data_IF_286339826603
#
_entry.id   IF_286339826603
#
_cell.length_a   1.000
_cell.length_b   1.000
_cell.length_c   1.000
_cell.angle_alpha   90.00
_cell.angle_beta   90.00
_cell.angle_gamma   90.00
#
_symmetry.space_group_name_H-M   'P 1'
#
loop_
_entity.id
_entity.type
_entity.pdbx_description
1 polymer ?
#
# COMPACT_ATOMS: atom_id res chain seq x y z
N UNK A 1 12.58 17.03 -10.37
CA UNK A 1 12.26 15.80 -9.54
C UNK A 1 13.75 16.38 -8.91
N UNK A 2 13.67 16.37 -7.62
CA UNK A 2 14.17 16.56 -6.37
C UNK A 2 13.69 18.08 -5.27
N UNK A 3 12.69 18.45 -6.12
CA UNK A 3 11.58 19.41 -5.33
C UNK A 3 11.09 18.66 -3.82
N UNK A 4 11.24 19.78 -2.70
CA UNK A 4 10.66 18.82 -1.53
C UNK A 4 9.01 19.41 -1.02
N UNK A 5 8.54 18.21 -0.38
CA UNK A 5 6.78 19.04 -0.27
C UNK A 5 6.77 19.76 1.55
N UNK A 6 8.19 20.04 1.42
CA UNK A 6 8.59 20.80 3.20
C UNK A 6 7.75 22.16 2.88
N UNK A 7 6.32 22.08 4.07
CA UNK A 7 6.18 23.38 4.21
C UNK A 7 7.23 24.44 4.36
N UNK A 8 6.78 25.46 3.99
CA UNK A 8 7.07 27.08 4.04
C UNK A 8 6.16 28.28 4.53
N UNK A 9 6.03 28.51 5.53
CA UNK A 9 5.22 29.59 6.13
C UNK A 9 5.13 30.94 5.22
N UNK A 10 6.30 30.87 4.61
CA UNK A 10 5.94 32.76 3.68
C UNK A 10 5.75 31.82 2.48
N UNK A 11 6.29 31.19 2.06
CA UNK A 11 5.51 30.83 0.84
C UNK A 11 4.27 30.27 0.28
N UNK A 12 3.46 30.08 1.60
CA UNK A 12 2.14 29.38 1.69
C UNK A 12 1.24 30.71 2.21
N UNK A 13 2.06 31.96 2.50
CA UNK A 13 1.17 33.22 3.11
C UNK A 13 1.15 33.88 1.39
N UNK A 14 2.27 33.89 0.45
CA UNK A 14 2.12 34.54 -1.00
C UNK A 14 1.17 33.50 -1.81
N UNK A 15 1.27 32.23 -1.69
CA UNK A 15 0.59 31.09 -2.79
C UNK A 15 0.21 30.04 -2.25
N UNK A 16 -0.89 29.83 -1.15
CA UNK A 16 -0.99 28.46 -0.41
C UNK A 16 -1.68 27.51 -1.30
N UNK A 17 -2.34 27.52 -2.32
CA UNK A 17 -2.38 26.66 -3.55
C UNK A 17 -1.37 26.25 -4.20
N UNK A 18 -0.09 26.33 -4.23
CA UNK A 18 0.88 26.35 -4.78
C UNK A 18 1.31 26.17 -6.05
N UNK A 19 0.54 27.28 -6.82
CA UNK A 19 0.19 27.82 -8.21
C UNK A 19 1.50 27.51 -9.25
N UNK A 20 2.72 28.25 -7.79
CA UNK A 20 3.63 28.56 -8.41
C UNK A 20 4.77 27.81 -7.81
N UNK A 21 4.29 26.39 -7.83
CA UNK A 21 4.87 25.50 -7.82
C UNK A 21 6.18 25.85 -6.94
N UNK A 22 6.47 26.16 -5.57
CA UNK A 22 6.94 26.23 -4.57
C UNK A 22 7.24 25.37 -3.77
N UNK A 23 6.52 24.26 -3.24
CA UNK A 23 7.00 22.49 -3.03
C UNK A 23 6.37 21.66 -4.26
N UNK A 24 6.93 20.48 -3.76
CA UNK A 24 6.04 19.33 -4.24
C UNK A 24 4.64 19.24 -3.93
N UNK A 25 3.63 19.12 -4.48
CA UNK A 25 2.13 19.16 -4.39
C UNK A 25 2.35 17.24 -3.60
N UNK A 26 2.03 16.65 -2.70
CA UNK A 26 2.36 15.23 -2.48
C UNK A 26 0.78 14.42 -3.34
N UNK A 27 1.32 13.54 -3.75
CA UNK A 27 0.49 12.72 -5.15
C UNK A 27 0.27 11.18 -4.22
N UNK A 28 -0.97 10.86 -4.62
CA UNK A 28 -1.87 9.49 -3.68
C UNK A 28 -0.80 8.88 -4.86
N UNK A 29 -0.69 7.24 -3.86
CA UNK A 29 -0.09 5.86 -4.93
C UNK A 29 -1.06 5.48 -5.57
N UNK A 30 -1.11 4.92 -7.00
CA UNK A 30 -2.18 4.75 -7.49
C UNK A 30 -2.10 3.03 -6.92
N UNK A 31 -3.44 2.00 -7.44
CA UNK A 31 -3.61 0.72 -6.68
C UNK A 31 -2.45 -0.15 -6.97
N UNK A 32 -1.59 0.05 -8.23
CA UNK A 32 -1.06 -1.12 -7.90
C UNK A 32 0.58 -0.68 -7.52
N UNK A 33 0.55 0.61 -7.34
CA UNK A 33 2.02 0.76 -6.93
C UNK A 33 2.03 0.86 -4.97
N UNK A 34 0.17 0.91 -4.95
CA UNK A 34 0.13 0.82 -3.12
C UNK A 34 -0.12 -0.49 -2.86
N UNK A 35 -0.23 -1.74 -3.91
CA UNK A 35 0.09 -3.16 -3.41
C UNK A 35 1.27 -3.60 -3.83
N UNK A 36 2.22 -3.02 -4.96
CA UNK A 36 3.53 -3.12 -4.26
C UNK A 36 4.39 -2.11 -3.34
N UNK A 37 3.99 -1.62 -2.83
CA UNK A 37 4.42 -0.92 -1.47
C UNK A 37 4.27 -1.55 -0.40
N UNK A 38 3.01 -2.43 -0.37
CA UNK A 38 2.60 -3.43 1.09
C UNK A 38 3.39 -4.96 0.80
N UNK A 39 3.76 -5.31 -0.55
CA UNK A 39 4.69 -6.28 -0.77
C UNK A 39 6.25 -6.05 -0.33
N UNK A 40 6.44 -4.89 -0.38
CA UNK A 40 8.13 -4.46 -0.48
C UNK A 40 7.81 -4.06 0.98
N UNK A 41 7.45 -3.68 1.80
CA UNK A 41 7.20 -3.42 3.29
C UNK A 41 7.54 -4.74 4.00
N UNK A 42 6.13 -5.34 3.48
CA UNK A 42 5.92 -6.82 3.89
C UNK A 42 7.00 -7.69 4.24
N UNK A 43 8.10 -7.65 2.58
CA UNK A 43 9.33 -8.44 2.34
C UNK A 43 8.90 -9.85 1.74
N UNK A 44 7.64 -9.46 0.53
CA UNK A 44 6.85 -10.73 0.09
C UNK A 44 7.47 -10.36 -1.51
N UNK A 45 7.83 -9.09 -1.87
CA UNK A 45 8.00 -8.68 -3.36
C UNK A 45 8.45 -9.65 -3.92
N UNK A 46 7.63 -10.40 -4.80
CA UNK A 46 8.60 -11.50 -5.71
C UNK A 46 8.44 -9.92 -7.06
N UNK A 47 10.52 -10.42 -7.29
CA UNK A 47 11.21 -9.57 -8.58
C UNK A 47 11.59 -9.78 -9.31
N UNK A 48 10.65 -11.18 -9.91
CA UNK A 48 11.53 -12.03 -10.86
C UNK A 48 10.81 -11.27 -12.16
N UNK A 49 11.66 -10.90 -12.83
CA UNK A 49 11.22 -10.24 -14.54
C UNK A 49 11.48 -11.46 -15.01
N UNK A 50 9.93 -10.78 -16.87
CA UNK A 50 9.77 -11.58 -17.77
C UNK A 50 8.74 -12.55 -17.39
N UNK A 51 8.71 -13.41 -18.34
CA UNK A 51 7.77 -14.76 -18.18
C UNK A 51 6.52 -14.39 -18.11
N UNK A 52 5.59 -15.53 -18.18
CA UNK A 52 4.19 -15.26 -17.76
C UNK A 52 3.38 -14.60 -16.93
N UNK A 53 2.38 -13.96 -17.04
CA UNK A 53 2.23 -12.96 -15.54
C UNK A 53 1.37 -14.39 -14.61
N UNK A 54 0.71 -13.66 -13.92
CA UNK A 54 -0.30 -14.50 -12.52
C UNK A 54 -1.58 -14.36 -12.72
N UNK A 55 -2.25 -15.33 -12.39
CA UNK A 55 -4.35 -15.04 -12.34
C UNK A 55 -4.63 -15.05 -11.27
N UNK A 56 -4.77 -14.33 -10.44
CA UNK A 56 -5.94 -14.76 -9.24
C UNK A 56 -6.89 -14.54 -9.38
N UNK A 57 -7.35 -15.84 -10.51
CA UNK A 57 -8.92 -15.88 -10.92
C UNK A 57 -8.88 -17.06 -11.39
N UNK A 58 -9.80 -18.32 -11.22
CA UNK A 58 -10.35 -19.06 -12.28
C UNK A 58 -11.17 -19.05 -12.97
N UNK A 59 -11.17 -19.54 -14.28
CA UNK A 59 -12.49 -19.45 -15.19
C UNK A 59 -13.03 -20.47 -15.39
N UNK A 60 -14.42 -20.63 -15.62
CA UNK A 60 -15.22 -21.98 -16.17
C UNK A 60 -16.61 -21.14 -17.28
N UNK A 61 -16.79 -22.81 -17.42
CA UNK A 61 -17.90 -22.47 -18.58
C UNK A 61 -19.11 -23.10 -17.96
N UNK A 62 -20.07 -22.12 -17.68
CA UNK A 62 -21.58 -22.68 -17.47
C UNK A 62 -22.52 -22.10 -18.69
N UNK A 63 -22.69 -22.50 -19.67
CA UNK A 63 -23.54 -22.05 -20.97
C UNK A 63 -23.00 -20.54 -21.26
N UNK A 64 -22.12 -19.86 -20.24
CA UNK A 64 -20.85 -18.97 -20.94
C UNK A 64 -19.55 -18.73 -20.31
N UNK A 65 -18.95 -18.06 -20.83
CA UNK A 65 -17.57 -17.95 -19.89
C UNK A 65 -17.96 -17.47 -18.62
N UNK A 66 -17.47 -17.72 -17.20
CA UNK A 66 -17.41 -17.08 -15.68
C UNK A 66 -16.06 -16.84 -15.74
N UNK A 67 -16.36 -16.27 -14.53
CA UNK A 67 -14.62 -16.16 -13.87
C UNK A 67 -15.04 -16.08 -11.98
N UNK A 68 -14.67 -16.34 -11.34
CA UNK A 68 -14.11 -16.02 -9.91
C UNK A 68 -12.90 -16.04 -9.51
N UNK A 69 -13.05 -14.70 -8.68
CA UNK A 69 -11.33 -14.56 -8.16
C UNK A 69 -10.86 -15.19 -6.70
N UNK A 70 -9.79 -15.73 -7.05
CA UNK A 70 -8.83 -16.14 -5.66
C UNK A 70 -8.41 -15.31 -5.20
N UNK A 71 -8.39 -15.78 -3.49
CA UNK A 71 -7.06 -14.69 -2.95
C UNK A 71 -6.37 -15.65 -1.96
N UNK A 72 -5.06 -16.50 -3.47
CA UNK A 72 -4.32 -17.14 -2.81
C UNK A 72 -3.10 -16.73 -1.80
N UNK A 73 -2.36 -17.16 -1.07
CA UNK A 73 -1.13 -16.95 -0.23
C UNK A 73 0.10 -17.59 -0.77
N UNK A 74 0.90 -17.07 -1.40
CA UNK A 74 1.53 -17.99 -2.84
C UNK A 74 2.49 -16.90 -3.14
N UNK A 75 3.99 -17.30 -3.32
CA UNK A 75 4.86 -16.58 -3.72
C UNK A 75 5.14 -16.15 -5.33
N UNK A 76 4.09 -16.41 -5.77
CA UNK A 76 3.69 -16.62 -7.44
C UNK A 76 2.80 -15.59 -7.51
N UNK A 77 2.07 -14.84 -6.81
CA UNK A 77 0.86 -14.13 -6.49
C UNK A 77 1.48 -12.30 -5.54
N UNK A 78 2.36 -13.05 -4.94
CA UNK A 78 3.46 -11.69 -4.51
C UNK A 78 4.20 -11.15 -5.59
N UNK A 79 4.24 -11.20 -7.05
CA UNK A 79 4.66 -10.48 -7.78
C UNK A 79 4.16 -9.27 -7.88
N UNK A 80 5.05 -8.26 -8.82
CA UNK A 80 4.72 -6.81 -8.83
C UNK A 80 3.29 -7.03 -10.08
N UNK A 81 2.61 -6.01 -9.32
CA UNK A 81 1.18 -5.88 -9.95
C UNK A 81 1.37 -5.59 -11.41
N UNK A 82 1.87 -5.38 -12.15
CA UNK A 82 2.00 -5.04 -13.89
C UNK A 82 2.27 -6.74 -14.14
N UNK A 83 2.47 -7.35 -13.83
CA UNK A 83 2.36 -8.54 -14.11
C UNK A 83 1.05 -9.43 -13.66
N UNK A 84 0.24 -9.38 -13.55
CA UNK A 84 -1.42 -9.54 -13.46
C UNK A 84 -1.95 -9.44 -14.34
N UNK A 85 -2.30 -10.90 -14.42
CA UNK A 85 -3.15 -10.85 -15.62
C UNK A 85 -4.74 -10.36 -15.45
N UNK A 86 -5.46 -9.77 -16.43
CA UNK A 86 -6.36 -9.40 -16.60
C UNK A 86 -7.66 -10.07 -17.24
N UNK A 87 -8.44 -10.03 -17.02
CA UNK A 87 -10.11 -10.48 -17.57
C UNK A 87 -10.64 -9.17 -17.80
N UNK A 88 -11.17 -8.93 -19.57
CA UNK A 88 -11.46 -7.70 -19.74
C UNK A 88 -13.02 -7.30 -18.63
N UNK A 89 -13.41 -7.84 -18.13
CA UNK A 89 -14.69 -7.68 -17.32
C UNK A 89 -14.39 -7.90 -16.07
N UNK A 90 -12.92 -7.84 -15.77
CA UNK A 90 -12.70 -8.64 -14.09
C UNK A 90 -12.49 -7.55 -13.57
N UNK A 91 -12.49 -8.28 -11.76
CA UNK A 91 -12.44 -6.83 -11.07
C UNK A 91 -11.55 -7.52 -10.09
N UNK A 92 -10.95 -6.85 -9.33
CA UNK A 92 -9.82 -6.59 -8.19
C UNK A 92 -10.46 -6.12 -7.08
N UNK A 93 -10.98 -6.76 -6.06
CA UNK A 93 -11.56 -6.58 -4.87
C UNK A 93 -10.32 -5.27 -3.64
N UNK A 94 -9.25 -5.32 -4.16
CA UNK A 94 -8.29 -4.17 -3.20
C UNK A 94 -8.12 -3.33 -4.59
N UNK A 95 -7.96 -3.40 -6.07
CA UNK A 95 -7.17 -2.42 -6.89
C UNK A 95 -8.51 -1.26 -7.20
N UNK A 96 -9.68 -2.00 -7.55
CA UNK A 96 -10.83 -1.60 -8.15
C UNK A 96 -11.27 -0.33 -7.31
N UNK A 97 -11.13 -0.80 -5.35
CA UNK A 97 -11.45 0.49 -3.99
C UNK A 97 -10.40 1.82 -4.92
N UNK A 98 -8.87 1.54 -5.38
CA UNK A 98 -8.07 1.99 -5.70
C UNK A 98 -7.94 3.10 -6.55
N UNK A 99 -9.39 3.23 -7.53
CA UNK A 99 -9.16 3.68 -8.68
C UNK A 99 -8.19 2.58 -9.69
N UNK A 100 -8.14 1.70 -9.82
CA UNK A 100 -7.82 1.36 -10.84
C UNK A 100 -8.47 1.03 -11.99
N UNK A 101 -7.85 1.41 -13.57
CA UNK A 101 -8.14 1.70 -14.36
C UNK A 101 -9.70 0.38 -14.70
N UNK A 102 -10.69 0.66 -15.17
CA UNK A 102 -10.95 -0.77 -15.63
C UNK A 102 -11.01 -0.96 -17.11
N UNK A 103 -10.62 -2.62 -17.39
CA UNK A 103 -9.94 -2.89 -18.49
C UNK A 103 -11.01 -2.59 -19.86
N UNK A 104 -12.08 -3.41 -19.78
CA UNK A 104 -13.09 -2.98 -20.33
C UNK A 104 -13.26 -1.24 -20.96
N UNK A 105 -12.55 -0.52 -20.33
CA UNK A 105 -13.07 0.85 -20.93
C UNK A 105 -11.92 1.93 -21.38
N UNK A 106 -11.86 3.06 -22.20
CA UNK A 106 -10.83 3.65 -21.92
C UNK A 106 -10.90 4.78 -20.82
N UNK A 107 -9.32 4.78 -20.46
CA UNK A 107 -8.75 5.80 -19.04
C UNK A 107 -7.85 6.63 -19.70
N UNK A 108 -8.02 7.86 -20.11
CA UNK A 108 -6.69 8.92 -20.50
C UNK A 108 -6.51 9.39 -19.30
N UNK A 109 -7.02 9.64 -18.29
CA UNK A 109 -6.72 9.72 -17.46
C UNK A 109 -6.91 9.22 -15.71
N UNK A 110 -6.68 9.24 -15.15
CA UNK A 110 -6.77 8.44 -13.98
C UNK A 110 -7.46 9.20 -12.80
N UNK A 111 -8.76 8.55 -12.33
CA UNK A 111 -9.03 9.24 -11.20
C UNK A 111 -8.00 8.96 -10.05
N UNK A 112 -8.16 10.12 -8.79
CA UNK A 112 -7.78 9.71 -7.36
C UNK A 112 -8.77 10.10 -6.62
N UNK A 113 -9.78 9.50 -5.72
CA UNK A 113 -10.66 9.84 -4.99
C UNK A 113 -10.17 9.36 -3.57
N UNK A 114 -10.57 10.07 -2.51
CA UNK A 114 -10.56 9.90 -1.10
C UNK A 114 -11.69 9.67 -0.33
N UNK A 115 -12.11 7.77 -0.50
CA UNK A 115 -13.40 7.64 -0.10
C UNK A 115 -12.89 6.53 1.69
N UNK A 116 -14.21 6.95 2.65
CA UNK A 116 -14.07 6.05 3.55
C UNK A 116 -13.97 4.64 3.25
N UNK A 117 -14.24 3.56 1.85
CA UNK A 117 -14.23 2.68 1.86
C UNK A 117 -13.16 1.99 1.09
N UNK A 118 -11.74 3.46 0.77
CA UNK A 118 -10.68 2.84 0.81
C UNK A 118 -9.86 2.56 2.05
N UNK A 119 -9.95 3.42 3.11
CA UNK A 119 -9.76 3.73 4.50
C UNK A 119 -10.08 2.04 4.95
N UNK A 120 -11.23 1.54 4.67
CA UNK A 120 -11.93 0.94 5.25
C UNK A 120 -11.36 -1.34 4.39
N UNK A 121 -11.09 -0.63 3.44
CA UNK A 121 -10.49 -1.73 2.56
C UNK A 121 -9.22 -2.12 3.14
N UNK A 122 -7.76 -0.81 3.63
CA UNK A 122 -6.80 -1.13 3.77
C UNK A 122 -6.76 -1.75 5.31
N UNK A 123 -8.37 -1.49 5.71
CA UNK A 123 -8.39 -2.39 7.07
C UNK A 123 -8.89 -3.55 6.89
N UNK A 124 -9.63 -3.82 6.50
CA UNK A 124 -10.64 -5.41 6.13
C UNK A 124 -9.99 -6.03 5.28
N UNK A 125 -9.47 -5.67 4.41
CA UNK A 125 -9.03 -6.30 3.14
C UNK A 125 -8.29 -7.59 3.37
N UNK A 126 -8.38 -9.06 3.40
CA UNK A 126 -7.62 -9.59 3.72
C UNK A 126 -5.82 -10.52 3.19
N UNK A 127 -5.64 -9.41 1.86
CA UNK A 127 -3.90 -9.21 1.94
C UNK A 127 -3.47 -8.23 2.62
N UNK A 128 -3.90 -7.38 2.93
CA UNK A 128 -3.46 -6.35 4.18
C UNK A 128 -3.67 -7.08 5.00
N UNK A 129 -4.44 -7.48 5.80
CA UNK A 129 -4.12 -8.39 7.30
C UNK A 129 -3.09 -9.33 6.85
N UNK A 130 -2.88 -10.19 6.03
CA UNK A 130 -2.06 -11.24 5.70
C UNK A 130 -0.82 -10.39 5.70
N UNK A 131 -0.06 -8.81 4.39
CA UNK A 131 0.49 -8.31 4.58
C UNK A 131 1.00 -7.88 6.46
N UNK A 132 0.56 -7.19 7.25
CA UNK A 132 0.05 -6.89 8.20
C UNK A 132 1.06 -8.07 9.48
N UNK A 133 0.44 -9.23 8.98
CA UNK A 133 0.94 -10.02 9.47
C UNK A 133 2.79 -10.40 9.16
N UNK A 134 3.05 -10.80 8.21
CA UNK A 134 3.81 -10.81 7.33
C UNK A 134 4.65 -9.63 7.72
N UNK A 135 4.81 -8.39 7.76
CA UNK A 135 5.40 -7.36 8.30
C UNK A 135 5.88 -7.42 9.70
N UNK A 136 5.02 -7.49 10.35
CA UNK A 136 5.38 -7.84 11.74
C UNK A 136 6.36 -9.06 11.65
N UNK A 137 6.57 -9.95 11.42
CA UNK A 137 7.35 -11.36 11.49
C UNK A 137 8.58 -10.93 10.84
N UNK A 138 8.66 -10.24 9.65
CA UNK A 138 9.57 -9.80 9.43
C UNK A 138 10.51 -8.60 10.53
N UNK A 139 9.93 -8.15 11.20
CA UNK A 139 10.13 -6.98 12.24
C UNK A 139 10.45 -7.94 13.64
N UNK A 140 9.81 -8.93 13.90
CA UNK A 140 10.27 -9.80 15.16
C UNK A 140 11.56 -10.40 14.69
N UNK A 141 11.89 -10.72 13.31
CA UNK A 141 13.44 -11.41 12.64
C UNK A 141 14.03 -10.27 12.55
N UNK A 142 13.74 -8.86 12.66
CA UNK A 142 15.06 -8.10 11.93
C UNK A 142 15.48 -7.10 13.42
N UNK A 143 14.50 -6.58 14.61
CA UNK A 143 14.70 -6.61 15.49
C UNK A 143 14.27 -6.98 16.88
N UNK A 144 14.23 -8.29 16.40
CA UNK A 144 13.80 -9.21 17.56
C UNK A 144 13.17 -8.69 18.76
N UNK A 145 12.95 -8.95 19.92
CA UNK A 145 11.50 -8.76 21.06
C UNK A 145 11.95 -6.75 21.76
N UNK A 146 12.93 -6.38 20.88
CA UNK A 146 13.18 -5.00 21.28
C UNK A 146 11.62 -3.97 20.73
N UNK A 147 10.86 -3.76 21.47
CA UNK A 147 9.85 -3.37 20.78
C UNK A 147 10.06 -1.69 20.35
N UNK A 148 11.22 -1.35 20.87
CA UNK A 148 11.54 0.34 20.48
C UNK A 148 12.14 0.33 19.15
N UNK A 149 13.20 -1.14 19.05
CA UNK A 149 13.69 -1.21 17.72
C UNK A 149 12.64 -1.80 16.28
N UNK A 150 11.99 -2.21 16.80
CA UNK A 150 10.66 -2.94 16.06
C UNK A 150 10.07 -1.86 15.55
N UNK A 151 9.65 -0.18 16.08
CA UNK A 151 9.27 0.78 16.08
C UNK A 151 9.53 1.80 15.24
N UNK A 152 11.05 1.47 15.49
CA UNK A 152 12.29 2.29 14.68
C UNK A 152 12.29 1.70 13.05
N UNK A 153 12.13 0.32 12.91
CA UNK A 153 12.57 -0.40 11.43
C UNK A 153 11.08 -0.27 10.88
N UNK A 154 10.09 -0.13 11.80
CA UNK A 154 8.37 -0.29 11.00
C UNK A 154 8.23 1.03 10.39
N UNK A 155 8.88 2.25 10.86
CA UNK A 155 8.81 3.91 10.39
C UNK A 155 9.77 3.77 9.22
N UNK A 156 10.91 3.21 9.23
CA UNK A 156 12.11 3.44 8.32
C UNK A 156 11.48 2.19 6.91
N UNK A 157 11.00 1.39 6.81
CA UNK A 157 10.63 0.85 6.08
C UNK A 157 9.12 1.15 5.45
N UNK A 158 7.89 1.49 6.23
CA UNK A 158 6.77 2.26 5.55
C UNK A 158 6.77 3.01 4.89
N UNK A 159 7.39 4.52 5.93
CA UNK A 159 7.45 5.73 5.81
C UNK A 159 9.18 6.44 4.86
N UNK A 160 9.92 5.59 4.63
CA UNK A 160 11.22 5.68 4.00
C UNK A 160 11.91 7.11 5.24
N UNK A 161 11.59 7.45 6.55
CA UNK A 161 12.22 8.73 7.61
C UNK A 161 12.51 7.55 8.62
N UNK A 162 13.15 8.54 9.68
CA UNK A 162 13.35 7.69 10.86
C UNK A 162 11.95 8.58 11.68
N UNK A 163 11.63 7.49 12.56
CA UNK A 163 10.72 7.75 13.44
C UNK A 163 11.22 9.22 15.01
N UNK A 164 9.84 9.79 15.35
CA UNK A 164 10.01 10.98 16.45
C UNK A 164 10.37 10.25 17.80
N UNK A 165 10.79 10.76 18.76
CA UNK A 165 10.57 10.02 20.27
C UNK A 165 8.97 9.79 20.60
N UNK A 166 8.40 10.80 20.21
CA UNK A 166 6.98 10.59 20.30
C UNK A 166 6.31 9.76 19.96
N UNK A 167 6.32 9.12 18.50
CA UNK A 167 5.85 8.17 17.65
C UNK A 167 6.75 6.57 18.89
N UNK A 168 7.86 6.67 18.83
CA UNK A 168 8.12 5.56 19.28
C UNK A 168 7.89 5.15 20.57
N UNK A 169 7.05 6.38 21.87
CA UNK A 169 6.63 6.27 22.77
C UNK A 169 5.13 5.89 22.63
N UNK A 170 4.44 6.69 21.69
CA UNK A 170 2.99 5.89 21.60
C UNK A 170 2.85 5.05 20.88
N UNK A 171 3.77 4.36 19.81
CA UNK A 171 3.26 2.74 19.32
C UNK A 171 4.06 1.58 20.43
N UNK A 172 5.25 2.30 20.97
CA UNK A 172 5.72 1.08 21.57
C UNK A 172 4.47 1.14 22.95
N UNK A 173 3.82 1.79 23.41
CA UNK A 173 2.70 1.54 24.42
C UNK A 173 0.96 0.93 23.23
N UNK A 174 1.10 1.08 21.78
CA UNK A 174 -0.18 0.57 21.63
C UNK A 174 0.32 -1.15 21.09
N UNK A 175 1.94 -1.13 20.71
CA UNK A 175 2.41 -2.59 20.28
C UNK A 175 1.94 -3.53 21.81
N UNK A 176 2.07 -2.93 22.70
CA UNK A 176 2.03 -3.83 24.13
C UNK A 176 0.84 -4.21 24.98
N UNK A 177 -0.34 -3.29 23.99
CA UNK A 177 -1.87 -3.39 24.43
C UNK A 177 -2.20 -4.39 23.20
N UNK A 178 -1.88 -3.68 21.99
CA UNK A 178 -2.68 -4.74 21.13
C UNK A 178 -1.58 -5.57 19.51
N UNK A 179 -0.81 -5.70 20.18
CA UNK A 179 0.53 -6.90 19.29
C UNK A 179 0.98 -6.12 18.41
N UNK A 180 2.07 -6.40 17.85
CA UNK A 180 2.97 -6.00 16.75
C UNK A 180 2.16 -6.27 15.26
N UNK A 181 1.08 -7.20 15.23
CA UNK A 181 0.71 -7.37 13.75
C UNK A 181 -0.84 -5.69 13.35
N UNK A 182 -1.63 -5.26 14.59
CA UNK A 182 -1.71 -4.81 14.48
C UNK A 182 -1.36 -3.21 14.51
N UNK A 183 -0.16 -3.06 14.79
CA UNK A 183 0.55 -2.02 14.88
C UNK A 183 0.59 -2.46 13.37
N UNK A 184 1.56 -2.70 12.66
CA UNK A 184 1.61 -2.57 11.12
C UNK A 184 0.43 -2.53 10.44
N UNK A 185 -1.03 -2.88 10.56
CA UNK A 185 -1.78 -3.11 10.06
C UNK A 185 -2.34 -1.55 10.15
N UNK A 186 -1.61 -0.75 11.49
CA UNK A 186 -2.22 0.84 11.70
C UNK A 186 -1.51 1.61 10.44
N UNK A 187 -0.16 1.14 10.39
CA UNK A 187 1.01 1.89 9.10
C UNK A 187 0.04 2.12 7.79
N UNK A 188 -0.07 0.74 7.78
CA UNK A 188 -0.78 0.81 6.48
C UNK A 188 -1.71 1.33 5.84
N UNK A 189 -2.86 1.81 7.17
CA UNK A 189 -3.83 2.26 7.07
C UNK A 189 -3.50 3.92 7.12
N UNK A 190 -2.25 4.67 7.23
CA UNK A 190 -1.97 5.87 7.32
C UNK A 190 -1.74 6.70 6.20
N UNK A 191 -1.73 7.77 6.06
CA UNK A 191 -2.21 8.59 4.86
C UNK A 191 -0.62 8.82 4.71
N UNK A 192 0.95 8.57 5.64
CA UNK A 192 2.15 8.56 5.39
C UNK A 192 2.44 7.64 3.99
N UNK A 193 1.99 6.18 4.60
CA UNK A 193 2.08 4.91 3.73
C UNK A 193 1.86 5.39 2.01
N UNK A 194 0.36 6.32 2.09
CA UNK A 194 -0.41 6.28 0.96
C UNK A 194 -0.12 7.33 -0.60
N UNK A 195 0.71 8.09 0.48
CA UNK A 195 1.27 9.78 -0.39
C UNK A 195 3.07 9.98 -0.61
N UNK A 196 3.27 10.10 -1.92
CA UNK A 196 4.60 10.17 -1.71
C UNK A 196 4.63 11.79 -2.23
N UNK A 197 5.66 12.52 -1.26
CA UNK A 197 5.97 13.56 -0.97
C UNK A 197 7.32 14.44 -0.99
#
# INVERSE_FOLDING_TARGET
YRQSSRFDAQAAAIDADNRLLWRMSPRRLDAENLRDAVLVAAGELNTEMAGPGYRDFETFVRNSQFYEIVDPDAAEFYRRTIYRTWIRSGRSPLLDVFDCPDPSTKTPVRAVTVTPLQALSLMNNSFMLRMAERLAERLQQEAGGDVRAQVLRAIDISYGRKATDDEVERYSSFIESYGLAEFCRVLFNSNEFLVVD
#
